data_IF_225023104139
#
_entry.id   IF_225023104139
#
_cell.length_a   1.000
_cell.length_b   1.000
_cell.length_c   1.000
_cell.angle_alpha   90.00
_cell.angle_beta   90.00
_cell.angle_gamma   90.00
#
_symmetry.space_group_name_H-M   'P 1'
#
loop_
_entity.id
_entity.type
_entity.pdbx_description
1 polymer ?
#
# COMPACT_ATOMS: atom_id res chain seq x y z
N UNK A 1 -24.05 -23.34 -73.33
CA UNK A 1 -23.00 -23.17 -72.59
C UNK A 1 -23.12 -22.18 -71.64
N UNK A 2 -24.38 -20.59 -71.99
CA UNK A 2 -24.66 -19.98 -70.42
C UNK A 2 -25.06 -20.43 -69.58
N UNK A 3 -25.94 -22.08 -69.34
CA UNK A 3 -26.78 -22.39 -68.43
C UNK A 3 -25.15 -23.34 -67.64
N UNK A 4 -24.38 -24.04 -68.30
CA UNK A 4 -23.07 -24.64 -67.54
C UNK A 4 -22.75 -23.50 -66.54
N UNK A 5 -21.80 -22.40 -66.81
CA UNK A 5 -21.68 -21.45 -66.31
C UNK A 5 -22.32 -20.85 -64.79
N UNK A 6 -24.04 -20.46 -65.23
CA UNK A 6 -24.69 -20.13 -63.59
C UNK A 6 -25.00 -21.29 -62.85
N UNK A 7 -24.51 -22.63 -62.91
CA UNK A 7 -24.72 -23.47 -62.62
C UNK A 7 -23.37 -23.97 -61.14
N UNK A 8 -21.92 -23.29 -61.96
CA UNK A 8 -20.93 -23.46 -61.35
C UNK A 8 -20.87 -22.15 -60.79
N UNK A 9 -21.06 -21.09 -61.20
CA UNK A 9 -21.11 -19.67 -59.92
C UNK A 9 -22.33 -19.24 -58.56
N UNK A 10 -23.62 -20.77 -59.21
CA UNK A 10 -24.80 -20.68 -57.40
C UNK A 10 -23.43 -21.57 -56.72
N UNK A 11 -23.04 -22.43 -57.49
CA UNK A 11 -22.08 -23.93 -56.73
C UNK A 11 -21.00 -22.84 -55.21
N UNK A 12 -20.44 -22.05 -56.20
CA UNK A 12 -19.37 -21.17 -55.57
C UNK A 12 -19.54 -20.38 -54.61
N UNK A 13 -20.87 -19.72 -54.93
CA UNK A 13 -21.27 -19.01 -54.06
C UNK A 13 -22.09 -19.55 -52.37
N UNK A 14 -22.54 -20.68 -52.44
CA UNK A 14 -22.44 -21.60 -51.70
C UNK A 14 -21.61 -22.23 -50.68
N UNK A 15 -20.65 -22.33 -51.41
CA UNK A 15 -19.64 -22.29 -50.25
C UNK A 15 -18.63 -20.89 -49.27
N UNK A 16 -19.09 -19.83 -49.97
CA UNK A 16 -19.00 -18.64 -49.01
C UNK A 16 -19.70 -18.14 -47.69
N UNK A 17 -20.93 -18.90 -47.67
CA UNK A 17 -21.65 -18.78 -46.56
C UNK A 17 -21.88 -18.85 -45.53
N UNK A 18 -20.75 -19.98 -45.52
CA UNK A 18 -20.52 -20.78 -44.12
C UNK A 18 -19.12 -20.36 -42.97
N UNK A 19 -18.57 -19.81 -43.14
CA UNK A 19 -17.72 -18.55 -42.59
C UNK A 19 -18.48 -17.79 -41.79
N UNK A 20 -19.65 -17.93 -40.69
CA UNK A 20 -20.38 -17.54 -39.96
C UNK A 20 -19.31 -17.65 -39.06
N UNK A 21 -18.63 -16.97 -37.99
CA UNK A 21 -17.83 -16.45 -37.02
C UNK A 21 -18.42 -17.16 -36.01
N UNK A 22 -18.24 -18.25 -35.41
CA UNK A 22 -19.07 -18.62 -34.41
C UNK A 22 -18.41 -18.51 -33.10
N UNK A 23 -18.93 -17.68 -32.98
CA UNK A 23 -18.79 -16.95 -30.91
C UNK A 23 -19.17 -18.31 -30.29
N UNK A 24 -18.00 -18.78 -30.27
CA UNK A 24 -17.92 -20.17 -29.17
C UNK A 24 -18.22 -19.55 -27.85
N UNK A 25 -18.66 -20.53 -27.35
CA UNK A 25 -18.88 -20.05 -25.30
C UNK A 25 -17.22 -19.96 -24.71
N UNK A 26 -15.93 -20.38 -25.38
CA UNK A 26 -14.90 -20.76 -25.36
C UNK A 26 -14.49 -19.07 -25.27
N UNK A 27 -14.26 -18.18 -26.54
CA UNK A 27 -13.91 -17.35 -27.03
C UNK A 27 -14.43 -15.97 -26.03
N UNK A 28 -15.83 -16.14 -25.24
CA UNK A 28 -16.34 -15.52 -24.47
C UNK A 28 -15.14 -15.54 -23.00
N UNK A 29 -15.27 -16.98 -22.62
CA UNK A 29 -14.20 -17.36 -21.37
C UNK A 29 -13.18 -16.92 -20.95
N UNK A 30 -12.29 -16.98 -22.75
CA UNK A 30 -11.20 -16.49 -22.78
C UNK A 30 -11.18 -14.66 -22.53
N UNK A 31 -12.09 -13.90 -22.93
CA UNK A 31 -12.14 -12.57 -22.92
C UNK A 31 -12.07 -11.96 -21.63
N UNK A 32 -12.93 -12.99 -20.87
CA UNK A 32 -14.03 -12.89 -19.33
C UNK A 32 -12.44 -13.14 -18.55
N UNK A 33 -11.85 -13.97 -18.57
CA UNK A 33 -10.21 -13.96 -18.48
C UNK A 33 -9.00 -12.91 -18.87
N UNK A 34 -8.66 -12.77 -19.72
CA UNK A 34 -8.29 -11.41 -19.87
C UNK A 34 -8.59 -10.47 -19.41
N UNK A 35 -10.03 -10.02 -19.61
CA UNK A 35 -10.25 -8.33 -18.57
C UNK A 35 -10.04 -8.80 -16.87
N UNK A 36 -10.22 -9.75 -16.53
CA UNK A 36 -9.57 -10.36 -15.08
C UNK A 36 -8.58 -10.16 -14.43
N UNK A 37 -7.36 -10.98 -15.54
CA UNK A 37 -6.08 -10.64 -15.92
C UNK A 37 -5.53 -9.13 -15.56
N UNK A 38 -6.35 -8.00 -16.80
CA UNK A 38 -5.64 -6.59 -16.91
C UNK A 38 -6.07 -6.46 -15.54
N UNK A 39 -7.29 -5.88 -14.90
CA UNK A 39 -8.13 -5.71 -13.50
C UNK A 39 -6.92 -6.07 -12.51
N UNK A 40 -6.64 -7.36 -12.52
CA UNK A 40 -5.50 -7.34 -11.24
C UNK A 40 -3.99 -6.81 -11.56
N UNK A 41 -4.11 -6.70 -12.85
CA UNK A 41 -2.46 -6.46 -13.18
C UNK A 41 -2.16 -4.69 -13.13
N UNK A 42 -3.88 -4.24 -13.35
CA UNK A 42 -4.07 -2.64 -12.76
C UNK A 42 -4.09 -2.22 -11.15
N UNK A 43 -4.57 -3.33 -10.51
CA UNK A 43 -4.70 -3.27 -8.71
C UNK A 43 -2.87 -3.37 -8.21
N UNK A 44 -2.62 -4.54 -8.89
CA UNK A 44 -1.14 -4.47 -8.48
C UNK A 44 0.03 -3.60 -9.19
N UNK A 45 -0.16 -2.77 -9.90
CA UNK A 45 0.37 -1.29 -10.25
C UNK A 45 0.06 -0.19 -9.46
N UNK A 46 -1.29 -0.16 -8.90
CA UNK A 46 -1.91 0.68 -8.08
C UNK A 46 -1.11 0.63 -6.55
N UNK A 47 -1.08 -0.50 -6.19
CA UNK A 47 -0.39 -1.31 -4.95
C UNK A 47 1.06 -0.91 -5.03
N UNK A 48 1.42 -1.16 -5.74
CA UNK A 48 3.16 -0.60 -6.26
C UNK A 48 3.59 0.89 -6.04
N UNK A 49 2.25 1.45 -6.86
CA UNK A 49 2.66 2.86 -6.61
C UNK A 49 2.22 3.43 -5.54
N UNK A 50 0.98 3.14 -4.35
CA UNK A 50 1.19 3.21 -2.86
C UNK A 50 2.09 2.91 -1.99
N UNK A 51 2.58 1.58 -2.43
CA UNK A 51 3.72 1.31 -1.71
C UNK A 51 5.07 1.68 -1.47
N UNK A 52 5.57 2.17 -2.93
CA UNK A 52 6.47 3.25 -2.98
C UNK A 52 6.40 4.78 -2.30
N UNK A 53 5.38 5.26 -2.36
CA UNK A 53 4.47 6.69 -1.53
C UNK A 53 4.47 6.43 0.16
N UNK A 54 4.41 5.12 0.80
CA UNK A 54 4.70 4.71 1.88
C UNK A 54 5.99 4.58 1.91
N UNK A 55 6.85 4.34 2.09
CA UNK A 55 8.24 3.73 1.65
C UNK A 55 8.55 5.03 1.62
N UNK A 56 8.69 5.88 0.94
CA UNK A 56 8.88 7.42 0.63
C UNK A 56 8.69 8.54 1.57
N UNK A 57 7.41 7.86 2.58
CA UNK A 57 7.11 8.39 4.04
C UNK A 57 7.98 8.11 5.12
N UNK A 58 8.38 7.10 4.99
CA UNK A 58 9.26 6.38 5.94
C UNK A 58 10.40 6.80 6.60
N UNK A 59 11.10 7.17 5.86
CA UNK A 59 12.47 8.08 5.99
C UNK A 59 12.20 9.08 6.76
N UNK A 60 11.41 10.28 6.41
CA UNK A 60 10.13 11.19 7.00
C UNK A 60 9.90 11.02 8.50
N UNK A 61 8.96 10.22 8.33
CA UNK A 61 8.37 9.81 9.67
C UNK A 61 9.72 9.08 11.17
N UNK A 62 10.64 8.35 10.63
CA UNK A 62 11.47 7.77 11.10
C UNK A 62 12.67 8.89 11.69
N UNK A 63 12.88 9.92 10.54
CA UNK A 63 13.35 11.41 11.13
C UNK A 63 13.00 11.97 12.75
N UNK A 64 11.47 12.45 12.19
CA UNK A 64 10.39 12.91 12.92
C UNK A 64 10.57 12.25 14.48
N UNK A 65 10.42 10.89 14.46
CA UNK A 65 10.35 9.52 15.49
C UNK A 65 11.88 10.56 16.43
N UNK A 66 12.79 10.07 15.73
CA UNK A 66 14.57 10.36 16.55
C UNK A 66 14.44 11.42 16.87
N UNK A 67 13.94 12.96 16.30
CA UNK A 67 13.48 14.03 17.27
C UNK A 67 12.47 14.59 18.47
N UNK A 68 11.46 13.77 18.14
CA UNK A 68 10.73 13.42 19.24
C UNK A 68 10.89 12.85 20.42
N UNK A 69 11.96 11.90 20.37
CA UNK A 69 12.74 10.84 21.06
C UNK A 69 14.02 11.87 21.90
N UNK A 70 14.83 12.37 20.90
CA UNK A 70 16.00 13.48 21.88
C UNK A 70 15.41 14.29 22.39
N UNK A 71 14.03 14.85 22.17
CA UNK A 71 13.96 16.14 22.83
C UNK A 71 12.97 15.84 23.72
N UNK A 72 12.23 14.52 24.21
CA UNK A 72 11.89 14.03 25.31
C UNK A 72 13.38 13.44 25.96
N UNK A 73 14.15 12.80 25.74
CA UNK A 73 15.22 12.71 26.66
C UNK A 73 16.05 14.31 27.18
N UNK A 74 16.06 15.23 26.40
CA UNK A 74 16.17 16.22 26.78
C UNK A 74 15.49 16.91 27.83
N UNK A 75 14.50 16.82 27.58
CA UNK A 75 13.50 17.61 29.12
C UNK A 75 12.92 16.80 29.85
N UNK A 76 13.24 15.49 30.13
CA UNK A 76 13.70 14.38 31.10
C UNK A 76 15.11 14.71 32.21
N UNK A 77 15.61 14.83 31.33
CA UNK A 77 17.23 15.44 31.41
C UNK A 77 17.25 16.15 32.21
N UNK A 78 16.90 18.02 31.81
CA UNK A 78 16.15 19.22 32.66
C UNK A 78 15.36 18.64 33.18
N UNK A 79 14.07 17.81 33.81
CA UNK A 79 13.38 17.73 34.75
C UNK A 79 13.91 17.32 36.06
N UNK A 80 15.21 16.48 35.48
CA UNK A 80 15.98 15.51 36.79
C UNK A 80 16.61 16.76 37.46
N UNK A 81 17.26 17.26 36.72
CA UNK A 81 17.89 18.33 37.20
C UNK A 81 17.45 19.85 37.70
N UNK A 82 16.07 20.34 37.06
CA UNK A 82 15.31 20.99 38.38
C UNK A 82 14.81 20.45 39.35
N UNK A 83 14.47 18.93 39.54
CA UNK A 83 13.84 18.66 40.55
C UNK A 83 15.25 18.31 41.73
N UNK A 84 16.22 18.10 41.36
CA UNK A 84 17.61 17.66 42.21
C UNK A 84 17.63 19.13 42.71
N UNK A 85 17.52 20.79 41.75
CA UNK A 85 17.57 22.13 42.39
C UNK A 85 16.70 21.95 43.42
N UNK A 86 15.49 22.11 43.38
CA UNK A 86 14.04 21.43 44.02
C UNK A 86 14.56 20.79 45.76
N UNK A 87 15.01 19.55 45.57
CA UNK A 87 15.38 18.75 46.67
C UNK A 87 16.36 19.55 47.60
N UNK A 88 17.19 20.73 47.25
CA UNK A 88 18.18 21.44 47.92
C UNK A 88 17.70 22.27 49.20
N UNK A 89 16.18 22.87 48.37
CA UNK A 89 15.47 23.61 49.37
C UNK A 89 13.87 23.23 48.71
N UNK A 90 13.26 22.65 49.71
CA UNK A 90 11.94 22.03 49.08
C UNK A 90 11.09 22.89 49.25
N UNK A 91 11.33 24.12 50.15
CA UNK A 91 10.36 25.10 50.39
C UNK A 91 10.51 26.51 49.11
N UNK A 92 11.20 26.61 48.46
CA UNK A 92 11.33 27.35 47.70
C UNK A 92 10.23 27.21 46.55
N UNK A 93 9.10 28.15 46.84
CA UNK A 93 8.28 28.66 45.56
C UNK A 93 8.35 28.34 44.73
N UNK A 94 9.28 29.21 43.86
CA UNK A 94 9.89 29.29 42.80
C UNK A 94 10.60 28.43 41.76
N UNK A 95 11.14 27.72 43.01
CA UNK A 95 12.04 26.29 42.48
C UNK A 95 10.64 25.15 42.45
N UNK A 96 9.98 25.11 42.91
CA UNK A 96 8.49 24.18 43.13
C UNK A 96 7.96 24.55 41.72
N UNK A 97 7.39 25.94 41.42
CA UNK A 97 6.92 26.07 40.42
C UNK A 97 8.04 25.74 38.68
N UNK A 98 9.01 25.75 38.70
CA UNK A 98 10.07 25.12 37.45
C UNK A 98 10.18 24.23 37.68
N UNK A 99 10.12 23.56 38.23
CA UNK A 99 10.19 21.85 38.59
C UNK A 99 8.60 21.16 38.06
N UNK A 100 7.48 21.84 38.67
CA UNK A 100 5.53 21.45 37.99
C UNK A 100 6.21 21.97 36.47
N UNK A 101 6.89 23.11 36.03
CA UNK A 101 6.80 23.39 34.74
C UNK A 101 7.94 22.42 33.48
N UNK A 102 8.62 21.88 34.19
CA UNK A 102 9.77 21.26 33.89
C UNK A 102 8.80 19.45 33.16
N UNK A 103 8.39 19.15 34.46
CA UNK A 103 7.61 17.60 34.86
C UNK A 103 6.54 17.73 33.40
N UNK A 104 5.73 18.67 33.30
CA UNK A 104 4.72 18.88 32.49
C UNK A 104 5.44 19.03 31.01
N UNK A 105 6.66 19.56 30.81
CA UNK A 105 6.97 19.38 29.41
C UNK A 105 8.20 18.03 28.97
N UNK A 106 8.22 17.79 30.23
CA UNK A 106 8.18 16.49 29.42
C UNK A 106 7.28 15.45 29.52
N UNK A 107 6.40 15.40 30.33
CA UNK A 107 5.39 14.71 30.14
C UNK A 107 4.98 14.51 28.71
N UNK A 108 4.65 15.71 28.27
CA UNK A 108 4.28 16.49 27.19
C UNK A 108 5.35 15.70 25.95
N UNK A 109 6.56 15.92 26.00
CA UNK A 109 7.46 15.34 24.95
C UNK A 109 7.56 14.07 24.59
N UNK A 110 7.58 12.97 26.27
CA UNK A 110 7.61 11.69 26.39
C UNK A 110 6.47 11.09 25.81
N UNK A 111 5.02 11.91 25.80
CA UNK A 111 3.57 11.99 24.85
C UNK A 111 3.98 11.80 23.43
N UNK A 112 4.40 12.97 22.90
CA UNK A 112 4.92 13.12 21.34
C UNK A 112 5.75 12.21 20.45
N UNK A 113 6.75 11.77 20.99
CA UNK A 113 7.52 10.84 20.86
C UNK A 113 7.15 9.45 20.90
N UNK A 114 6.22 8.57 21.56
CA UNK A 114 5.47 7.56 21.62
C UNK A 114 4.12 7.42 20.77
N UNK A 115 3.69 9.20 20.36
CA UNK A 115 2.77 8.89 18.99
C UNK A 115 3.23 8.86 17.43
N UNK A 116 5.03 9.24 18.11
CA UNK A 116 5.74 9.30 16.80
C UNK A 116 5.99 7.87 16.39
N UNK A 117 6.54 7.51 17.36
CA UNK A 117 6.58 6.13 17.46
C UNK A 117 5.74 5.17 16.96
N UNK A 118 4.00 5.38 17.67
CA UNK A 118 3.02 4.41 17.14
C UNK A 118 2.48 4.85 15.56
N UNK A 119 2.81 5.81 14.87
CA UNK A 119 2.69 6.70 13.71
C UNK A 119 3.68 5.79 12.41
N UNK A 120 5.05 5.55 12.91
CA UNK A 120 6.12 4.80 12.14
C UNK A 120 5.79 3.58 12.22
N UNK A 121 5.19 2.61 13.44
CA UNK A 121 4.73 1.58 13.54
C UNK A 121 3.46 1.15 12.83
N UNK A 122 2.58 1.77 12.79
CA UNK A 122 1.39 1.89 11.98
C UNK A 122 1.79 2.18 10.28
N UNK A 123 2.69 2.45 10.34
CA UNK A 123 3.39 2.92 8.35
C UNK A 123 3.50 1.64 8.14
N UNK A 124 4.76 0.96 9.05
CA UNK A 124 5.44 -0.37 8.33
C UNK A 124 4.76 -1.13 8.27
N UNK A 125 3.32 -1.49 9.69
CA UNK A 125 2.01 -2.43 8.92
C UNK A 125 1.22 -2.69 7.89
N UNK A 126 0.75 -0.91 7.73
CA UNK A 126 0.56 -0.30 6.22
C UNK A 126 1.24 -0.85 4.70
N UNK A 127 2.58 -0.94 5.14
CA UNK A 127 3.45 -1.35 4.61
C UNK A 127 3.45 -3.14 3.50
N UNK A 128 3.64 -3.59 5.04
CA UNK A 128 3.82 -5.13 5.27
C UNK A 128 2.16 -5.84 4.87
N UNK A 129 1.26 -5.09 4.96
CA UNK A 129 -0.25 -5.47 4.20
C UNK A 129 -0.42 -5.25 3.09
N UNK A 130 0.44 -4.28 2.34
CA UNK A 130 0.66 -3.69 0.94
C UNK A 130 1.05 -4.49 -0.05
N UNK A 131 2.66 -5.53 0.94
CA UNK A 131 3.27 -6.30 -0.09
C UNK A 131 2.91 -7.43 0.32
N UNK A 132 1.75 -7.74 1.35
CA UNK A 132 1.59 -9.36 1.34
C UNK A 132 0.09 -8.78 0.28
N UNK A 133 -0.69 -7.86 0.05
CA UNK A 133 -1.93 -8.09 -0.74
C UNK A 133 -1.28 -8.14 -2.47
N UNK A 134 -0.04 -7.34 -2.35
CA UNK A 134 0.56 -7.32 -3.84
C UNK A 134 1.14 -8.88 -4.38
N UNK A 135 1.36 -9.86 -2.95
CA UNK A 135 1.70 -11.16 -3.51
C UNK A 135 0.44 -12.04 -3.69
N UNK A 136 -0.24 -11.85 -2.71
CA UNK A 136 -1.96 -12.68 -3.14
C UNK A 136 -2.26 -12.12 -4.58
N UNK A 137 -1.91 -11.19 -5.10
CA UNK A 137 -2.43 -10.51 -6.26
C UNK A 137 -1.55 -10.99 -7.77
N UNK A 138 -0.40 -11.13 -7.67
CA UNK A 138 0.58 -11.52 -8.08
C UNK A 138 0.59 -13.34 -8.88
N UNK A 139 0.11 -13.83 -7.42
CA UNK A 139 -0.16 -15.09 -7.60
C UNK A 139 -2.04 -15.17 -8.00
N UNK A 140 -2.73 -14.73 -8.00
CA UNK A 140 -3.68 -14.74 -8.30
C UNK A 140 -3.46 -14.70 -9.95
N UNK A 141 -2.77 -13.44 -10.49
CA UNK A 141 -2.32 -13.05 -12.19
C UNK A 141 -1.47 -14.63 -12.66
N UNK A 142 -0.77 -15.43 -11.57
CA UNK A 142 -0.39 -16.50 -12.45
C UNK A 142 -1.05 -17.32 -12.90
N UNK A 143 -1.71 -17.78 -11.87
CA UNK A 143 -2.68 -18.77 -11.85
C UNK A 143 -3.78 -18.55 -12.92
N UNK A 144 -4.23 -17.80 -13.23
CA UNK A 144 -5.00 -16.91 -14.19
C UNK A 144 -4.15 -17.13 -15.50
N UNK A 145 -3.09 -16.69 -15.43
CA UNK A 145 -1.93 -17.04 -16.51
C UNK A 145 -1.92 -18.35 -17.21
N UNK A 146 -1.15 -19.31 -15.91
CA UNK A 146 -1.52 -21.07 -16.76
C UNK A 146 -2.97 -21.31 -16.62
N UNK A 147 -4.07 -20.90 -16.48
CA UNK A 147 -5.03 -21.70 -17.27
C UNK A 147 -5.28 -21.38 -18.26
N UNK A 148 -5.34 -20.43 -18.85
CA UNK A 148 -4.93 -20.09 -20.34
C UNK A 148 -4.25 -21.01 -21.14
N UNK A 149 -2.75 -21.53 -20.92
CA UNK A 149 -1.84 -22.01 -21.26
C UNK A 149 -2.57 -23.69 -21.36
N UNK A 150 -3.75 -23.80 -20.94
CA UNK A 150 -3.71 -26.05 -20.49
C UNK A 150 -5.01 -25.84 -21.14
N UNK A 151 -5.66 -25.34 -21.93
CA UNK A 151 -6.77 -25.60 -22.33
C UNK A 151 -6.79 -25.44 -24.31
#
# INVERSE_FOLDING_TARGET
MKQKITLTFINLLLFAGLISAQVTKDSIAVLNNEKERLKIAVTINENKLKLAELENETASRTSYMDKQNDESQRLADKNRDVADDLTTDPQDKKKAKKAGKSAKAAANASKDARKASDKLDGLTKDIDELKKKIRDDEQKLSILGGTVLNN
#
